data_IF_221098170513
#
_entry.id   IF_221098170513
#
_cell.length_a   1.000
_cell.length_b   1.000
_cell.length_c   1.000
_cell.angle_alpha   90.00
_cell.angle_beta   90.00
_cell.angle_gamma   90.00
#
_symmetry.space_group_name_H-M   'P 1'
#
loop_
_entity.id
_entity.type
_entity.pdbx_description
1 polymer ?
#
# COMPACT_ATOMS: atom_id res chain seq x y z
N UNK A 1 2.80 15.86 4.12
CA UNK A 1 4.07 16.16 4.21
C UNK A 1 4.73 14.57 3.72
N UNK A 2 4.29 13.45 4.56
CA UNK A 2 4.80 12.46 4.25
C UNK A 2 5.91 12.14 3.13
N UNK A 3 4.83 12.96 2.01
CA UNK A 3 5.19 12.47 0.53
C UNK A 3 5.53 13.84 -0.17
N UNK A 4 6.46 14.68 0.81
CA UNK A 4 6.59 15.86 0.18
C UNK A 4 6.23 16.76 -0.76
N UNK A 5 4.70 16.68 -0.80
CA UNK A 5 4.31 17.42 -1.24
C UNK A 5 3.16 18.81 -1.05
N UNK A 6 3.67 19.04 0.54
CA UNK A 6 3.15 19.84 1.39
C UNK A 6 4.25 19.81 2.01
N UNK A 7 4.98 20.94 2.93
CA UNK A 7 6.18 21.60 4.04
C UNK A 7 5.37 21.69 5.22
N UNK A 8 5.74 21.85 6.49
CA UNK A 8 5.38 21.74 7.87
C UNK A 8 5.96 23.12 7.77
N UNK A 9 4.35 24.08 8.61
CA UNK A 9 4.93 25.17 8.74
C UNK A 9 6.15 25.84 9.81
N UNK A 10 5.99 24.67 11.04
CA UNK A 10 7.05 24.77 11.68
C UNK A 10 7.33 23.61 12.05
N UNK A 11 8.76 22.99 12.54
CA UNK A 11 9.74 21.98 13.17
C UNK A 11 10.31 21.13 11.35
N UNK A 12 10.47 19.70 11.36
CA UNK A 12 10.77 19.30 10.21
C UNK A 12 10.13 17.73 10.63
N UNK A 13 10.24 17.55 9.20
CA UNK A 13 9.71 16.02 8.94
C UNK A 13 10.98 15.30 8.55
N UNK A 14 11.32 14.40 9.34
CA UNK A 14 12.66 13.41 8.50
C UNK A 14 12.09 12.15 8.25
N UNK A 15 13.28 11.16 7.63
CA UNK A 15 13.08 9.74 7.69
C UNK A 15 14.71 9.12 8.36
N UNK A 16 14.14 8.81 9.37
CA UNK A 16 15.14 8.10 10.67
C UNK A 16 15.60 6.56 9.67
N UNK A 17 16.84 6.01 8.96
CA UNK A 17 17.49 5.08 8.82
C UNK A 17 17.60 4.19 9.83
N UNK A 18 17.60 2.48 10.24
CA UNK A 18 18.25 1.68 10.91
C UNK A 18 19.77 2.11 11.44
N UNK A 19 20.37 2.52 10.93
CA UNK A 19 21.91 3.06 11.12
C UNK A 19 21.55 4.83 12.06
N UNK A 20 20.43 5.06 12.18
CA UNK A 20 20.63 6.78 12.80
C UNK A 20 20.80 7.77 11.68
N UNK A 21 21.03 7.55 10.54
CA UNK A 21 20.82 8.45 9.24
C UNK A 21 19.52 9.11 9.56
N UNK A 22 19.68 10.36 9.17
CA UNK A 22 18.10 11.42 9.46
C UNK A 22 18.18 11.74 8.02
N UNK A 23 17.33 12.25 7.15
CA UNK A 23 17.49 12.69 5.75
C UNK A 23 15.70 13.53 6.02
N UNK A 24 15.70 14.66 5.51
CA UNK A 24 14.92 15.83 5.52
C UNK A 24 13.43 15.31 4.84
N UNK A 25 12.30 15.07 4.94
CA UNK A 25 11.67 14.65 3.87
C UNK A 25 11.59 15.70 2.74
N UNK A 26 11.47 15.47 2.02
CA UNK A 26 11.47 16.56 0.16
C UNK A 26 10.64 15.66 -0.84
N UNK A 27 10.60 16.05 -1.83
CA UNK A 27 10.51 15.38 -3.32
C UNK A 27 11.33 14.14 -3.20
N UNK A 28 12.59 14.31 -3.37
CA UNK A 28 13.56 13.36 -3.71
C UNK A 28 13.43 12.16 -2.73
N UNK A 29 12.91 11.99 -1.39
CA UNK A 29 12.64 10.94 -0.31
C UNK A 29 11.39 10.45 -1.14
N UNK A 30 10.50 10.77 -2.35
CA UNK A 30 9.27 10.29 -2.22
C UNK A 30 9.74 8.63 -3.16
N UNK A 31 11.27 8.40 -3.36
CA UNK A 31 11.71 7.09 -4.19
C UNK A 31 11.27 6.34 -2.74
N UNK A 32 11.31 6.25 -1.48
CA UNK A 32 11.30 5.46 -0.10
C UNK A 32 10.15 5.17 -0.01
N UNK A 33 9.00 5.96 -0.57
CA UNK A 33 7.61 5.39 -0.48
C UNK A 33 7.33 4.79 -1.52
N UNK A 34 6.24 3.27 -1.11
CA UNK A 34 5.53 2.95 -2.12
C UNK A 34 3.78 3.35 -1.81
N UNK A 35 2.71 4.28 -2.17
CA UNK A 35 1.87 4.88 -1.89
C UNK A 35 0.42 4.34 -2.90
N UNK A 36 -0.46 3.58 -1.91
CA UNK A 36 -1.96 3.67 -2.43
C UNK A 36 -2.77 4.29 -1.76
N UNK A 37 -3.07 5.32 -2.61
CA UNK A 37 -4.13 6.32 -2.02
C UNK A 37 -5.43 6.11 -2.10
N UNK A 38 -6.69 6.11 -1.45
CA UNK A 38 -7.97 6.44 -1.52
C UNK A 38 -8.55 6.02 -3.51
N UNK A 39 -9.44 5.23 -3.09
CA UNK A 39 -9.85 4.78 -4.59
C UNK A 39 -9.01 4.12 -6.00
N UNK A 40 -9.64 4.03 -6.74
CA UNK A 40 -8.49 3.24 -7.78
C UNK A 40 -8.18 4.10 -8.53
N UNK A 41 -6.55 3.68 -8.37
CA UNK A 41 -5.86 4.47 -9.19
C UNK A 41 -5.12 3.62 -10.61
N UNK A 42 -5.78 2.69 -10.96
CA UNK A 42 -5.04 1.99 -11.83
C UNK A 42 -5.39 2.39 -13.45
N UNK A 43 -4.62 3.01 -14.36
CA UNK A 43 -4.43 3.51 -15.61
C UNK A 43 -5.06 2.20 -16.74
N UNK A 44 -5.73 2.21 -17.83
CA UNK A 44 -6.19 2.00 -19.17
C UNK A 44 -4.98 0.79 -18.94
N UNK A 45 -5.23 0.24 -19.83
CA UNK A 45 -3.97 -0.66 -20.71
C UNK A 45 -4.23 -2.64 -19.53
N UNK A 46 -3.40 -3.50 -19.68
CA UNK A 46 -3.33 -4.30 -18.82
C UNK A 46 -3.22 -4.34 -17.27
N UNK A 47 -3.36 -5.45 -16.48
CA UNK A 47 -3.00 -5.60 -15.15
C UNK A 47 -1.43 -5.79 -15.12
N UNK A 48 -0.65 -6.37 -15.85
CA UNK A 48 0.85 -6.69 -16.22
C UNK A 48 1.41 -5.47 -16.46
N UNK A 49 1.05 -4.27 -17.10
CA UNK A 49 1.29 -2.82 -17.50
C UNK A 49 1.15 -1.98 -16.38
N UNK A 50 0.09 -2.29 -15.65
CA UNK A 50 -0.28 -1.87 -13.87
C UNK A 50 0.89 -1.74 -13.29
N UNK A 51 1.23 -3.05 -13.12
CA UNK A 51 1.92 -3.61 -12.07
C UNK A 51 3.21 -3.18 -12.03
N UNK A 52 4.19 -3.66 -14.23
CA UNK A 52 5.14 -2.79 -14.43
C UNK A 52 5.57 -1.49 -14.25
N UNK A 53 4.89 -0.54 -14.47
CA UNK A 53 4.99 0.94 -13.74
C UNK A 53 5.41 1.06 -12.60
N UNK A 54 4.93 0.15 -11.75
CA UNK A 54 6.43 -0.40 -10.40
C UNK A 54 7.42 -0.74 -10.61
N UNK A 55 7.64 -1.62 -10.96
CA UNK A 55 9.34 -2.31 -11.81
C UNK A 55 8.67 -2.87 -13.12
N UNK A 56 9.62 -2.04 -13.55
CA UNK A 56 9.47 -2.32 -15.55
C UNK A 56 9.89 -3.40 -15.98
N UNK A 57 10.75 -4.08 -15.55
CA UNK A 57 11.23 -5.39 -15.52
C UNK A 57 10.83 -6.62 -14.15
N UNK A 58 9.53 -6.64 -14.19
CA UNK A 58 8.79 -7.18 -13.15
C UNK A 58 8.59 -8.63 -13.98
N UNK A 59 9.11 -9.83 -13.27
CA UNK A 59 9.04 -11.03 -14.02
C UNK A 59 7.67 -11.83 -13.66
N UNK A 60 6.95 -12.66 -14.17
CA UNK A 60 5.57 -13.22 -13.81
C UNK A 60 5.38 -13.59 -12.64
N UNK A 61 6.65 -14.43 -11.96
CA UNK A 61 6.72 -15.04 -10.61
C UNK A 61 6.67 -13.81 -9.69
N UNK A 62 7.66 -12.47 -9.74
CA UNK A 62 7.27 -11.14 -9.25
C UNK A 62 6.12 -10.68 -9.02
N UNK A 63 5.36 -10.76 -10.66
CA UNK A 63 3.66 -10.38 -10.53
C UNK A 63 3.05 -11.49 -9.77
N UNK A 64 2.67 -12.44 -9.70
CA UNK A 64 1.95 -13.29 -9.47
C UNK A 64 2.51 -13.13 -7.53
N UNK A 65 3.51 -13.24 -7.47
CA UNK A 65 4.16 -13.48 -5.63
C UNK A 65 2.90 -12.16 -5.02
N UNK A 66 3.17 -10.72 -5.82
CA UNK A 66 2.76 -9.61 -5.53
C UNK A 66 0.83 -9.83 -5.80
N UNK A 67 0.22 -10.34 -6.60
CA UNK A 67 -0.98 -10.40 -6.80
C UNK A 67 -1.09 -11.32 -5.20
N UNK A 68 -0.30 -12.43 -5.35
CA UNK A 68 -0.81 -13.57 -3.81
C UNK A 68 -0.65 -12.76 -2.65
N UNK A 69 -0.04 -11.72 -2.27
CA UNK A 69 -0.12 -10.74 -1.48
C UNK A 69 -0.60 -10.26 -1.19
N UNK A 70 -1.78 -9.57 -2.20
CA UNK A 70 -2.40 -8.33 -2.15
C UNK A 70 -4.05 -9.18 -1.94
N UNK A 71 -3.58 -10.54 -1.96
CA UNK A 71 -5.14 -11.95 -2.11
C UNK A 71 -6.09 -11.24 -3.84
N UNK A 72 -4.93 -11.06 -4.75
CA UNK A 72 -5.98 -10.79 -6.11
C UNK A 72 -5.72 -11.69 -7.03
N UNK A 73 -4.53 -12.41 -6.96
CA UNK A 73 -4.03 -13.54 -7.54
C UNK A 73 -5.16 -14.47 -8.33
N UNK A 74 -6.40 -14.67 -6.94
CA UNK A 74 -7.24 -15.65 -7.05
C UNK A 74 -8.33 -15.21 -8.50
N UNK A 75 -8.49 -14.20 -8.62
CA UNK A 75 -9.41 -13.62 -9.60
C UNK A 75 -9.07 -13.50 -10.57
N UNK A 76 -7.85 -12.66 -10.60
CA UNK A 76 -6.95 -12.75 -11.73
C UNK A 76 -6.68 -13.57 -12.85
N UNK A 77 -6.22 -14.78 -12.17
CA UNK A 77 -5.72 -16.11 -12.74
C UNK A 77 -7.46 -16.90 -13.18
N UNK A 78 -8.29 -16.60 -12.56
CA UNK A 78 -9.59 -16.71 -13.17
C UNK A 78 -10.25 -15.71 -14.40
N UNK A 79 -9.59 -14.97 -14.74
CA UNK A 79 -10.07 -13.46 -15.73
C UNK A 79 -9.82 -14.56 -17.15
N UNK A 80 -10.17 -14.53 -18.49
CA UNK A 80 -9.68 -14.76 -19.40
C UNK A 80 -8.08 -15.11 -20.13
N UNK A 81 -7.33 -13.71 -19.95
CA UNK A 81 -6.73 -13.74 -20.13
C UNK A 81 -5.75 -13.26 -19.24
N UNK A 82 -5.90 -13.68 -17.93
CA UNK A 82 -5.39 -13.35 -17.07
C UNK A 82 -4.41 -12.15 -16.50
N UNK A 83 -3.54 -12.10 -16.07
CA UNK A 83 -2.63 -10.48 -16.47
C UNK A 83 -2.81 -9.67 -17.36
N UNK A 84 -3.24 -10.14 -18.56
CA UNK A 84 -3.03 -9.90 -19.93
C UNK A 84 -4.50 -9.14 -19.82
N UNK A 85 -5.34 -9.17 -19.16
CA UNK A 85 -6.45 -8.85 -18.85
C UNK A 85 -6.36 -7.21 -19.56
N UNK A 86 -7.45 -6.48 -20.10
CA UNK A 86 -7.56 -5.00 -20.30
C UNK A 86 -8.29 -4.49 -19.70
N UNK A 87 -7.56 -3.54 -18.54
CA UNK A 87 -8.62 -3.15 -18.07
C UNK A 87 -9.17 -1.10 -18.62
N UNK A 88 -10.41 -0.90 -18.32
CA UNK A 88 -10.34 1.01 -18.69
C UNK A 88 -9.43 1.34 -17.91
N UNK A 89 -10.28 2.88 -17.58
CA UNK A 89 -9.67 4.10 -16.69
C UNK A 89 -10.41 3.76 -14.89
N UNK A 90 -9.38 4.06 -14.55
CA UNK A 90 -9.80 4.32 -12.85
C UNK A 90 -10.31 2.49 -12.64
N UNK A 91 -9.83 1.46 -13.25
CA UNK A 91 -9.66 -0.44 -13.10
C UNK A 91 -11.48 -0.60 -13.81
N UNK A 92 -11.82 -0.09 -14.54
CA UNK A 92 -13.05 -0.30 -15.41
C UNK A 92 -13.21 -2.20 -15.52
N UNK A 93 -14.34 -2.73 -15.54
CA UNK A 93 -13.93 -4.03 -15.68
C UNK A 93 -13.42 -4.80 -14.56
N UNK A 94 -13.17 -4.09 -13.23
CA UNK A 94 -12.95 -4.31 -11.98
C UNK A 94 -13.89 -4.16 -10.71
N UNK A 95 -14.36 -4.54 -10.10
CA UNK A 95 -15.26 -4.16 -8.90
C UNK A 95 -13.49 -3.31 -7.91
N UNK A 96 -14.36 -2.21 -7.44
CA UNK A 96 -13.49 -1.21 -6.40
C UNK A 96 -13.15 -1.76 -5.50
N UNK A 97 -13.12 -3.33 -4.95
CA UNK A 97 -12.25 -4.18 -3.89
C UNK A 97 -11.18 -4.98 -4.86
N UNK A 98 -11.41 -5.18 -5.91
CA UNK A 98 -10.20 -6.24 -6.99
C UNK A 98 -10.08 -4.71 -7.43
N UNK A 99 -9.97 -3.54 -8.08
CA UNK A 99 -8.75 -2.38 -8.09
C UNK A 99 -8.03 -2.29 -6.80
N UNK A 100 -8.64 -1.97 -6.19
CA UNK A 100 -7.85 -2.06 -5.01
C UNK A 100 -6.54 -2.81 -4.34
N UNK A 101 -6.90 -4.20 -4.26
CA UNK A 101 -5.82 -5.20 -4.26
C UNK A 101 -4.75 -5.22 -5.45
N UNK A 102 -5.47 -4.89 -6.59
CA UNK A 102 -4.40 -4.78 -8.02
C UNK A 102 -3.00 -3.28 -7.29
N UNK A 103 -3.64 -2.69 -6.94
CA UNK A 103 -3.17 -1.32 -6.66
C UNK A 103 -2.27 -1.66 -5.49
N UNK A 104 -2.36 -2.11 -4.70
CA UNK A 104 -1.61 -2.88 -3.22
C UNK A 104 -0.70 -3.36 -3.86
N UNK A 105 -1.28 -4.73 -4.74
CA UNK A 105 0.00 -5.61 -5.56
C UNK A 105 1.13 -4.87 -6.22
N UNK A 106 0.56 -3.48 -6.79
CA UNK A 106 1.82 -2.67 -7.66
C UNK A 106 2.77 -1.76 -6.07
N UNK A 107 1.95 -1.44 -5.56
CA UNK A 107 2.78 -1.01 -4.08
C UNK A 107 3.86 -1.80 -3.92
N UNK A 108 3.32 -3.43 -3.12
CA UNK A 108 4.17 -4.52 -2.81
C UNK A 108 5.93 -4.74 -3.80
N UNK A 109 5.13 -4.58 -5.22
CA UNK A 109 6.01 -4.91 -6.00
C UNK A 109 7.23 -3.70 -6.17
N UNK A 110 6.73 -2.58 -5.93
CA UNK A 110 7.88 -1.78 -5.92
C UNK A 110 8.70 -1.67 -4.66
N UNK A 111 8.42 -2.32 -3.76
CA UNK A 111 9.52 -3.01 -2.60
C UNK A 111 10.37 -0.91 -2.00
N UNK A 112 9.38 -0.55 -1.89
CA UNK A 112 10.17 0.64 -1.32
C UNK A 112 9.97 0.41 0.19
N UNK A 113 11.17 0.92 0.90
CA UNK A 113 10.85 0.63 2.35
C UNK A 113 10.01 1.40 3.17
N UNK A 114 9.33 2.17 2.56
CA UNK A 114 8.03 2.43 3.38
C UNK A 114 6.71 2.62 2.81
N UNK A 115 5.76 1.58 3.22
CA UNK A 115 4.35 1.17 2.22
C UNK A 115 3.53 2.33 3.04
N UNK A 116 2.89 3.36 2.31
CA UNK A 116 1.98 4.04 2.54
C UNK A 116 0.53 3.66 2.40
N UNK A 117 -0.79 3.42 2.84
CA UNK A 117 -1.88 2.72 2.80
C UNK A 117 -3.33 3.62 3.09
N UNK A 118 -3.26 4.69 2.59
CA UNK A 118 -4.43 5.51 2.52
C UNK A 118 -5.67 5.16 2.45
N UNK A 119 -6.55 4.72 3.63
CA UNK A 119 -7.99 3.90 2.96
C UNK A 119 -7.92 2.93 2.02
N UNK A 120 -7.01 2.54 1.94
CA UNK A 120 -6.50 1.36 0.58
C UNK A 120 -7.55 -0.03 0.51
N UNK A 121 -8.25 -0.32 2.01
CA UNK A 121 -8.89 -1.18 2.05
C UNK A 121 -9.99 -1.18 2.21
N UNK A 122 -10.57 0.16 2.44
CA UNK A 122 -12.05 0.47 2.34
C UNK A 122 -13.14 -0.61 1.26
N UNK A 123 -12.62 -0.80 0.44
CA UNK A 123 -13.57 -1.32 -0.88
C UNK A 123 -13.53 -3.22 -0.58
N UNK A 124 -12.57 -3.44 0.33
CA UNK A 124 -12.57 -4.93 0.63
C UNK A 124 -13.63 -5.68 2.10
N UNK A 125 -13.93 -6.51 2.02
CA UNK A 125 -14.95 -7.16 3.19
C UNK A 125 -13.81 -7.37 3.96
N UNK A 126 -14.24 -7.71 5.51
CA UNK A 126 -13.41 -7.32 6.46
C UNK A 126 -12.59 -8.73 6.65
N UNK A 127 -12.97 -10.06 5.87
CA UNK A 127 -11.80 -11.29 5.93
C UNK A 127 -10.94 -10.85 4.84
N UNK A 128 -11.09 -10.75 3.47
CA UNK A 128 -10.44 -10.64 2.86
C UNK A 128 -9.38 -9.03 3.28
N UNK A 129 -9.67 -7.61 3.75
CA UNK A 129 -8.48 -7.12 4.68
C UNK A 129 -8.03 -7.57 5.39
N UNK A 130 -8.51 -8.17 6.46
CA UNK A 130 -7.48 -9.38 7.39
C UNK A 130 -6.00 -10.27 6.81
N UNK A 131 -6.64 -10.98 6.12
CA UNK A 131 -5.93 -11.70 4.92
C UNK A 131 -4.77 -10.85 4.23
N UNK A 132 -5.04 -9.36 3.95
CA UNK A 132 -4.35 -8.32 2.75
C UNK A 132 -3.12 -8.23 3.93
N UNK A 133 -3.60 -7.55 5.17
CA UNK A 133 -2.72 -7.04 6.50
C UNK A 133 -1.43 -7.92 6.72
N UNK A 134 -2.49 -9.43 7.07
CA UNK A 134 -1.14 -10.36 7.31
C UNK A 134 -0.24 -10.70 6.59
N UNK A 135 -0.88 -11.18 5.10
CA UNK A 135 0.11 -11.09 3.89
C UNK A 135 1.11 -10.33 3.69
N UNK A 136 0.70 -8.88 4.24
CA UNK A 136 1.68 -7.68 4.14
C UNK A 136 3.12 -8.13 5.21
N UNK A 137 2.31 -7.80 6.27
CA UNK A 137 3.54 -8.29 7.66
C UNK A 137 4.43 -8.91 7.24
N UNK A 138 3.89 -10.43 7.09
CA UNK A 138 4.56 -11.69 6.64
C UNK A 138 5.61 -11.18 5.09
N UNK A 139 5.14 -10.96 4.44
CA UNK A 139 5.99 -10.27 2.90
C UNK A 139 6.61 -9.30 3.01
N UNK A 140 6.45 -8.52 3.56
CA UNK A 140 7.39 -7.42 3.86
C UNK A 140 7.99 -6.75 5.30
N UNK A 141 8.66 -7.80 6.16
CA UNK A 141 9.39 -8.02 7.48
C UNK A 141 9.47 -6.52 8.18
N UNK A 142 10.60 -6.08 6.94
CA UNK A 142 11.42 -5.07 6.90
C UNK A 142 10.76 -3.56 6.45
N UNK A 143 9.63 -3.66 6.06
CA UNK A 143 9.04 -2.43 5.55
C UNK A 143 8.37 -1.95 6.94
N UNK A 144 8.05 -0.65 6.65
CA UNK A 144 7.35 0.23 7.61
C UNK A 144 5.65 0.55 7.04
N UNK A 145 5.27 0.01 7.48
CA UNK A 145 3.73 0.43 6.84
C UNK A 145 3.57 0.88 8.00
N UNK A 146 2.62 2.01 6.70
CA UNK A 146 1.62 3.02 7.63
C UNK A 146 0.17 2.90 6.80
N UNK A 147 -0.80 2.86 7.84
CA UNK A 147 -2.18 2.78 7.44
C UNK A 147 -3.19 3.72 7.99
N UNK A 148 -3.93 4.66 7.02
CA UNK A 148 -4.93 5.36 7.55
C UNK A 148 -6.40 4.66 7.19
N UNK A 149 -7.13 4.44 8.75
CA UNK A 149 -8.47 3.59 8.32
C UNK A 149 -9.22 4.38 9.49
N UNK A 150 -10.77 3.72 9.33
CA UNK A 150 -11.74 4.09 9.97
C UNK A 150 -11.96 2.24 10.26
N UNK A 151 -11.41 1.43 10.41
CA UNK A 151 -11.72 0.15 10.65
C UNK A 151 -11.32 -0.49 11.82
N UNK A 152 -11.93 -0.78 12.90
CA UNK A 152 -11.52 -1.27 14.28
C UNK A 152 -10.75 -2.36 13.68
N UNK A 153 -11.17 -3.38 13.05
CA UNK A 153 -10.66 -5.02 12.50
C UNK A 153 -9.27 -5.02 12.03
N UNK A 154 -8.98 -3.64 11.48
CA UNK A 154 -7.16 -3.01 10.73
C UNK A 154 -6.10 -3.19 12.12
N UNK A 155 -6.61 -2.54 13.28
CA UNK A 155 -5.81 -1.88 14.38
C UNK A 155 -5.39 -2.98 14.97
N UNK A 156 -5.37 -4.52 15.13
CA UNK A 156 -4.94 -5.38 15.89
C UNK A 156 -3.62 -5.62 14.76
N UNK A 157 -3.41 -5.20 13.53
CA UNK A 157 -2.14 -5.94 13.01
C UNK A 157 -1.26 -4.36 13.04
N UNK A 158 -1.78 -3.51 13.42
CA UNK A 158 -0.42 -2.40 14.15
C UNK A 158 0.03 -2.15 15.30
N UNK A 159 1.67 -2.22 15.43
CA UNK A 159 2.52 -1.85 16.32
C UNK A 159 2.11 -0.62 16.63
N UNK A 160 1.69 0.27 16.33
CA UNK A 160 1.85 2.08 17.34
C UNK A 160 0.19 2.60 16.71
N UNK A 161 -0.53 2.56 17.64
CA UNK A 161 -1.90 3.52 16.63
C UNK A 161 -1.93 4.98 17.53
N UNK A 162 -1.88 5.80 16.58
CA UNK A 162 -2.04 7.33 16.46
C UNK A 162 -3.84 7.77 16.31
N UNK A 163 -4.14 8.63 16.73
CA UNK A 163 -5.43 9.35 16.82
C UNK A 163 -4.85 10.47 16.37
N UNK A 164 -5.79 10.87 15.01
CA UNK A 164 -5.72 12.51 14.44
C UNK A 164 -7.07 13.24 15.21
N UNK A 165 -6.89 13.70 15.67
CA UNK A 165 -8.08 15.05 16.07
C UNK A 165 -7.59 16.27 16.95
N UNK A 166 -8.63 17.72 16.05
CA UNK A 166 -8.29 19.08 16.94
C UNK A 166 -6.74 19.47 15.90
N UNK A 167 -6.53 19.00 14.67
CA UNK A 167 -5.11 18.62 14.37
C UNK A 167 -3.94 18.73 15.26
N UNK A 168 -4.04 17.64 16.11
CA UNK A 168 -3.32 16.98 16.83
C UNK A 168 -2.85 15.67 16.40
N UNK A 169 -1.76 14.59 17.06
CA UNK A 169 -1.58 13.55 16.42
C UNK A 169 -1.12 12.81 17.61
N UNK A 170 -1.90 12.33 18.40
CA UNK A 170 -1.56 11.53 19.78
C UNK A 170 -1.62 9.91 19.55
N UNK A 171 -0.28 9.43 20.21
CA UNK A 171 -0.37 7.77 20.30
C UNK A 171 -1.23 7.71 21.28
N UNK A 172 -1.85 6.75 21.17
CA UNK A 172 -2.99 6.10 22.03
C UNK A 172 -2.91 4.63 22.24
N UNK A 173 -2.35 3.69 21.56
CA UNK A 173 -1.72 2.67 22.08
C UNK A 173 -0.46 2.48 21.05
N UNK A 174 0.18 0.98 22.04
CA UNK A 174 1.71 0.72 21.27
C UNK A 174 1.29 -1.38 21.46
N UNK A 175 1.04 -1.67 20.45
CA UNK A 175 0.82 -2.85 20.68
C UNK A 175 2.36 -3.83 20.13
N UNK A 176 2.92 -4.63 20.95
CA UNK A 176 3.74 -5.45 20.92
C UNK A 176 3.26 -6.76 20.44
N UNK A 177 3.83 -7.16 18.75
CA UNK A 177 3.55 -8.55 18.66
C UNK A 177 3.84 -9.40 19.65
N UNK A 178 2.98 -10.54 19.64
CA UNK A 178 3.24 -11.65 19.96
C UNK A 178 4.06 -12.53 19.72
#
# INVERSE_FOLDING_TARGET
VLLGLVYPESGRAVLRGKNGCEIVISAETRCAFSYVPQGSTLFSGTIAENLRMAKENATEEEMTAALKTACAWAFVSSLPNGVNTKITERGGGLSEGQAQRIAIARAVLRGAPILLLDEATSALDEKTEAQVLKNLLTALPDTACILTTHRPGALKYCTRLYKAENGALTCIEVNRPA
#
